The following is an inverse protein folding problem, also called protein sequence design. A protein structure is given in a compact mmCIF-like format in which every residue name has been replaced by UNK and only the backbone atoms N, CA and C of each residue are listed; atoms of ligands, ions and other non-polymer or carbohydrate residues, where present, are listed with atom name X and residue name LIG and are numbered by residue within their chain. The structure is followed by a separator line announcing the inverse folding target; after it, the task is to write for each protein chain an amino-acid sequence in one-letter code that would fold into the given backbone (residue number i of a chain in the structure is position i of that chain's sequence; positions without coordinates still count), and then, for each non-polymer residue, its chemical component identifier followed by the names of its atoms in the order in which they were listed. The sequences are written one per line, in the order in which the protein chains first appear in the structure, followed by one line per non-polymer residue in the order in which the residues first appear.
data_IF_143746084869
#
_entry.id   IF_143746084869
#
_cell.length_a   1.000
_cell.length_b   1.000
_cell.length_c   1.000
_cell.angle_alpha   90.00
_cell.angle_beta   90.00
_cell.angle_gamma   90.00
#
_symmetry.space_group_name_H-M   'P 1'
#
loop_
_entity.id
_entity.type
_entity.pdbx_description
1 polymer ?
#
# COMPACT_ATOMS: atom_id res chain seq x y z
N UNK A 1 -17.62 17.66 69.99
CA UNK A 1 -16.89 16.84 69.72
C UNK A 1 -16.68 15.46 69.25
N UNK A 2 -16.16 14.92 67.91
CA UNK A 2 -16.38 14.05 67.18
C UNK A 2 -15.27 14.15 66.29
N UNK A 3 -14.12 13.52 66.52
CA UNK A 3 -12.90 13.56 65.99
C UNK A 3 -13.12 12.84 64.11
N UNK A 4 -12.65 13.73 63.12
CA UNK A 4 -12.75 13.33 61.98
C UNK A 4 -11.56 12.91 61.75
N UNK A 5 -11.92 11.16 61.24
CA UNK A 5 -10.12 10.52 60.97
C UNK A 5 -9.91 10.65 59.51
N UNK A 6 -8.63 11.56 59.58
CA UNK A 6 -7.94 11.17 57.87
C UNK A 6 -7.76 9.98 57.65
N UNK A 7 -8.42 9.38 56.24
CA UNK A 7 -8.43 8.57 55.45
C UNK A 7 -7.19 9.15 53.98
N UNK A 8 -5.86 8.27 54.45
CA UNK A 8 -5.05 8.36 53.31
C UNK A 8 -5.09 7.94 52.42
N UNK A 9 -4.87 8.46 51.47
CA UNK A 9 -4.90 8.51 49.95
C UNK A 9 -3.58 7.45 49.53
N UNK A 10 -4.01 6.01 48.98
CA UNK A 10 -2.96 5.54 48.69
C UNK A 10 -2.87 5.55 46.84
N UNK A 11 -1.79 5.64 47.06
CA UNK A 11 -1.53 6.01 45.33
C UNK A 11 -1.19 4.68 44.53
N UNK A 12 -1.62 4.99 43.28
CA UNK A 12 -1.76 3.60 42.69
C UNK A 12 -0.49 3.15 42.11
N UNK A 13 -0.47 1.82 41.88
CA UNK A 13 0.94 1.51 41.04
C UNK A 13 1.17 1.86 40.13
N UNK A 14 2.98 2.45 39.58
CA UNK A 14 3.38 2.84 38.63
C UNK A 14 3.86 1.65 38.05
N UNK A 15 3.01 1.19 36.64
CA UNK A 15 3.25 -0.04 35.74
C UNK A 15 4.23 0.29 35.20
N UNK A 16 5.81 -0.27 35.36
CA UNK A 16 6.72 -0.47 34.77
C UNK A 16 6.19 -0.67 33.09
N UNK A 17 6.65 -0.22 32.41
CA UNK A 17 5.87 -0.16 31.12
C UNK A 17 7.39 -1.40 30.40
N UNK A 18 7.39 -2.34 29.27
CA UNK A 18 7.91 -3.19 28.75
C UNK A 18 9.24 -2.55 28.52
N UNK A 19 10.44 -3.20 28.62
CA UNK A 19 11.32 -2.37 27.88
C UNK A 19 11.68 -2.39 26.26
N UNK A 20 12.10 -1.05 26.13
CA UNK A 20 13.11 -1.14 24.52
C UNK A 20 13.73 -2.14 23.93
N UNK A 21 12.94 -3.07 23.04
CA UNK A 21 13.88 -4.04 21.92
C UNK A 21 14.65 -3.02 21.31
N UNK A 22 15.64 -2.89 21.50
CA UNK A 22 17.27 -2.78 21.00
C UNK A 22 17.11 -3.49 19.58
N UNK A 23 17.21 -3.64 18.53
CA UNK A 23 16.85 -4.27 17.20
C UNK A 23 18.82 -4.27 17.03
N UNK A 24 19.45 -4.89 17.74
CA UNK A 24 20.82 -5.19 17.29
C UNK A 24 21.07 -6.33 16.41
N UNK A 25 21.79 -5.90 15.39
CA UNK A 25 21.76 -6.62 14.06
C UNK A 25 22.79 -8.10 14.98
N UNK A 26 21.97 -9.66 14.53
CA UNK A 26 22.69 -10.59 15.37
C UNK A 26 23.43 -11.32 13.83
N UNK A 27 24.74 -10.94 13.37
CA UNK A 27 25.12 -11.82 11.73
C UNK A 27 25.01 -13.17 12.61
N UNK A 28 24.57 -14.27 12.16
CA UNK A 28 24.84 -15.74 12.82
C UNK A 28 25.84 -16.40 11.25
N UNK A 29 26.69 -16.39 11.88
CA UNK A 29 28.26 -16.93 10.82
C UNK A 29 27.48 -18.47 10.99
N UNK A 30 26.65 -19.22 10.01
CA UNK A 30 26.68 -20.62 9.94
C UNK A 30 27.77 -21.28 9.53
N UNK A 31 28.51 -22.09 10.29
CA UNK A 31 29.39 -23.13 9.65
C UNK A 31 28.54 -24.27 8.88
N UNK A 32 28.47 -24.17 7.70
CA UNK A 32 27.86 -25.38 6.33
C UNK A 32 29.22 -26.56 6.52
N UNK A 33 29.00 -27.68 6.68
CA UNK A 33 29.75 -28.29 7.19
C UNK A 33 29.40 -29.48 5.81
N UNK A 34 30.37 -29.74 4.46
CA UNK A 34 30.29 -30.00 3.23
C UNK A 34 29.69 -31.68 3.52
N UNK A 35 29.18 -32.52 3.09
CA UNK A 35 29.14 -33.67 2.88
C UNK A 35 29.26 -33.74 1.03
N UNK A 36 30.04 -34.75 1.07
CA UNK A 36 30.48 -34.91 -0.58
C UNK A 36 29.38 -36.46 -0.96
N UNK A 37 28.66 -36.10 -1.75
CA UNK A 37 28.06 -36.84 -2.48
C UNK A 37 28.00 -36.91 -3.76
N UNK A 38 28.95 -37.78 -4.30
CA UNK A 38 28.98 -37.66 -6.57
C UNK A 38 27.61 -38.55 -6.90
N UNK A 39 27.02 -37.43 -7.51
CA UNK A 39 25.64 -37.42 -8.50
C UNK A 39 25.65 -37.28 -9.67
N UNK A 40 25.58 -37.68 -10.69
CA UNK A 40 26.00 -36.93 -11.99
C UNK A 40 24.59 -35.98 -12.31
N UNK A 41 26.02 -34.57 -12.75
CA UNK A 41 25.03 -33.31 -12.72
C UNK A 41 23.83 -33.29 -14.19
N UNK A 42 22.78 -33.62 -13.65
CA UNK A 42 21.81 -33.08 -15.30
C UNK A 42 21.85 -31.51 -15.09
N UNK A 43 23.10 -30.62 -16.11
CA UNK A 43 22.81 -29.29 -15.56
C UNK A 43 21.66 -29.24 -16.20
N UNK A 44 21.09 -28.68 -14.97
CA UNK A 44 19.59 -27.65 -14.97
C UNK A 44 19.70 -26.73 -15.51
N UNK A 45 20.00 -26.12 -16.37
CA UNK A 45 20.02 -24.61 -17.04
C UNK A 45 19.04 -23.84 -16.48
N UNK A 46 19.32 -23.17 -15.33
CA UNK A 46 18.88 -22.00 -14.51
C UNK A 46 18.77 -21.12 -15.97
N UNK A 47 17.74 -20.75 -16.19
CA UNK A 47 17.24 -19.98 -16.53
C UNK A 47 17.83 -18.16 -16.01
N UNK A 48 18.39 -17.68 -16.19
CA UNK A 48 19.20 -16.82 -15.67
C UNK A 48 17.91 -15.69 -15.24
N UNK A 49 18.19 -15.55 -14.23
CA UNK A 49 16.60 -14.33 -13.69
C UNK A 49 17.14 -13.20 -14.43
N UNK A 50 16.23 -12.48 -14.92
CA UNK A 50 16.49 -11.46 -15.80
C UNK A 50 16.94 -9.96 -14.86
N UNK A 51 17.81 -9.88 -15.41
CA UNK A 51 18.32 -8.18 -13.72
C UNK A 51 17.31 -7.26 -13.41
N UNK A 52 16.81 -7.21 -12.64
CA UNK A 52 15.86 -5.93 -12.20
C UNK A 52 15.61 -4.69 -12.83
N UNK A 53 14.39 -3.93 -13.58
CA UNK A 53 14.53 -3.03 -14.19
C UNK A 53 14.51 -2.11 -13.63
N UNK A 54 15.15 -0.23 -13.48
CA UNK A 54 14.23 -0.04 -12.88
C UNK A 54 12.97 0.63 -13.26
N UNK A 55 12.35 0.93 -11.88
CA UNK A 55 10.88 1.91 -12.24
C UNK A 55 10.20 2.60 -13.13
N UNK A 56 9.62 2.56 -13.77
CA UNK A 56 9.08 3.40 -14.64
C UNK A 56 8.92 5.06 -14.62
N UNK A 57 9.60 5.91 -14.78
CA UNK A 57 9.16 7.79 -14.72
C UNK A 57 7.89 7.41 -14.32
N UNK A 58 7.54 8.67 -12.75
CA UNK A 58 6.36 8.62 -12.85
C UNK A 58 5.78 8.12 -12.25
N UNK A 59 5.55 6.49 -12.33
CA UNK A 59 4.07 5.61 -12.27
C UNK A 59 4.68 5.15 -10.15
N UNK A 60 3.62 4.92 -9.55
CA UNK A 60 3.86 5.12 -8.37
C UNK A 60 4.31 3.47 -8.13
N UNK A 61 5.08 3.49 -6.87
CA UNK A 61 5.44 2.22 -6.71
C UNK A 61 3.79 2.08 -5.95
N UNK A 62 3.61 0.26 -5.18
CA UNK A 62 3.11 -0.27 -4.29
C UNK A 62 3.77 -0.68 -3.44
N UNK A 63 2.57 -0.61 -2.09
CA UNK A 63 3.51 -1.32 -0.99
C UNK A 63 1.95 -2.09 -0.53
N UNK A 64 2.19 -3.75 -0.15
CA UNK A 64 1.53 -4.51 0.76
C UNK A 64 1.93 -4.31 1.79
N UNK A 65 1.19 -4.67 2.88
CA UNK A 65 1.23 -5.56 4.20
C UNK A 65 1.11 -7.28 4.00
N UNK A 66 3.03 -7.52 4.02
CA UNK A 66 2.85 -8.82 3.96
C UNK A 66 2.90 -9.60 5.64
N UNK A 67 2.82 -10.75 5.87
CA UNK A 67 2.39 -11.70 6.96
C UNK A 67 4.06 -11.10 7.91
N UNK A 68 5.19 -10.93 6.89
CA UNK A 68 6.47 -10.31 7.81
C UNK A 68 6.83 -9.28 7.87
N UNK A 69 6.13 -8.52 7.29
CA UNK A 69 6.71 -7.41 6.43
C UNK A 69 6.12 -6.61 5.43
N UNK A 70 6.08 -5.03 5.14
CA UNK A 70 5.91 -4.87 3.67
C UNK A 70 6.76 -5.37 2.49
N UNK A 71 6.47 -5.61 1.20
CA UNK A 71 6.13 -6.12 0.16
C UNK A 71 5.99 -5.07 -1.03
N UNK A 72 7.12 -4.77 -1.47
CA UNK A 72 6.97 -3.48 -2.29
C UNK A 72 6.87 -4.10 -4.07
N UNK A 73 6.04 -3.30 -4.79
CA UNK A 73 5.73 -3.40 -5.95
C UNK A 73 6.24 -2.20 -6.90
N UNK A 74 6.97 -2.32 -8.25
CA UNK A 74 7.06 -1.49 -8.96
C UNK A 74 6.68 -2.02 -10.53
N UNK A 75 6.29 -0.89 -11.59
CA UNK A 75 5.97 -1.13 -12.74
C UNK A 75 7.69 -0.57 -13.69
N UNK A 76 7.85 -1.95 -14.21
CA UNK A 76 9.11 -1.28 -14.91
C UNK A 76 8.90 -0.27 -16.18
N UNK A 77 9.49 0.35 -16.66
CA UNK A 77 9.40 1.05 -18.30
C UNK A 77 8.53 0.36 -19.61
N UNK A 78 9.09 -1.23 -19.11
CA UNK A 78 8.63 -2.01 -20.05
C UNK A 78 7.20 -2.55 -19.92
N UNK A 79 6.46 -2.26 -18.71
CA UNK A 79 5.51 -2.68 -18.39
C UNK A 79 5.49 -3.92 -17.30
N UNK A 80 6.61 -4.42 -17.15
CA UNK A 80 6.97 -5.71 -16.09
C UNK A 80 6.83 -5.28 -14.77
N UNK A 81 5.92 -6.06 -14.06
CA UNK A 81 6.15 -5.99 -12.56
C UNK A 81 6.82 -6.39 -11.74
N UNK A 82 7.70 -6.06 -10.54
CA UNK A 82 8.90 -6.26 -9.81
C UNK A 82 8.42 -6.30 -8.42
N UNK A 83 8.64 -7.22 -7.75
CA UNK A 83 8.50 -7.78 -6.18
C UNK A 83 9.57 -7.36 -5.72
N UNK A 84 9.81 -6.76 -4.57
CA UNK A 84 11.04 -6.92 -3.12
C UNK A 84 10.43 -6.41 -1.79
N UNK A 85 11.14 -7.11 -1.28
CA UNK A 85 11.29 -7.16 0.07
C UNK A 85 12.25 -6.19 0.66
N UNK A 86 12.06 -5.84 1.90
CA UNK A 86 13.17 -5.07 2.03
C UNK A 86 14.68 -5.05 2.04
N UNK A 87 14.91 -6.41 2.51
CA UNK A 87 16.12 -7.03 2.24
C UNK A 87 16.50 -7.94 1.15
N UNK A 88 15.33 -8.57 0.14
CA UNK A 88 15.73 -9.28 -1.17
C UNK A 88 16.21 -8.61 -2.30
N UNK A 89 16.69 -9.84 -2.81
CA UNK A 89 16.88 -8.90 -4.42
C UNK A 89 15.41 -8.82 -5.30
N UNK A 90 15.34 -7.73 -6.01
CA UNK A 90 14.11 -7.64 -6.73
C UNK A 90 13.80 -8.68 -7.90
N UNK A 91 12.47 -9.46 -7.54
CA UNK A 91 12.41 -10.82 -9.10
C UNK A 91 10.48 -10.13 -9.49
N UNK A 92 10.21 -10.44 -10.75
CA UNK A 92 9.77 -10.60 -11.52
C UNK A 92 8.30 -10.97 -11.44
N UNK A 93 7.19 -10.02 -11.08
CA UNK A 93 5.83 -10.79 -10.75
C UNK A 93 5.71 -12.00 -11.60
N UNK A 94 5.56 -11.58 -12.60
CA UNK A 94 5.03 -12.63 -13.86
C UNK A 94 5.31 -12.37 -15.52
N UNK A 95 5.06 -12.76 -16.30
CA UNK A 95 5.42 -12.29 -17.63
C UNK A 95 4.61 -11.51 -18.03
N UNK A 96 3.40 -11.13 -17.83
CA UNK A 96 2.46 -10.11 -18.05
C UNK A 96 2.92 -8.72 -18.02
N UNK A 97 2.48 -7.66 -18.60
CA UNK A 97 2.68 -6.53 -18.41
C UNK A 97 1.37 -5.16 -18.54
N UNK A 98 1.43 -4.61 -17.64
CA UNK A 98 0.91 -3.36 -17.41
C UNK A 98 1.22 -1.82 -17.60
N UNK A 99 -0.04 -1.51 -17.43
CA UNK A 99 0.27 0.33 -17.80
C UNK A 99 -0.08 0.91 -16.55
N UNK A 100 1.24 1.63 -16.06
CA UNK A 100 1.19 2.29 -14.85
C UNK A 100 1.32 1.90 -13.71
N UNK A 101 0.62 1.92 -12.24
CA UNK A 101 1.09 1.43 -11.07
C UNK A 101 -0.24 0.01 -10.84
N UNK A 102 0.51 -0.74 -10.05
CA UNK A 102 -0.30 -1.43 -9.31
C UNK A 102 -0.79 -1.67 -8.27
N UNK A 103 -2.08 -2.49 -7.78
CA UNK A 103 -2.77 -2.26 -6.04
C UNK A 103 -2.42 -3.57 -5.84
N UNK A 104 -2.13 -4.32 -4.29
CA UNK A 104 -2.40 -5.04 -3.83
C UNK A 104 -2.54 -5.46 -2.74
N UNK A 105 -3.57 -7.08 -2.41
CA UNK A 105 -3.77 -7.34 -1.15
C UNK A 105 -3.44 -8.18 -0.43
N UNK A 106 -2.80 -8.65 0.51
CA UNK A 106 -2.27 -9.99 1.26
C UNK A 106 -3.37 -10.54 1.96
N UNK A 107 -3.85 -11.73 1.59
CA UNK A 107 -5.10 -12.51 1.88
C UNK A 107 -4.50 -13.60 3.26
N UNK A 108 -3.41 -13.01 3.54
CA UNK A 108 -3.37 -13.83 5.29
C UNK A 108 -2.26 -15.49 4.56
N UNK A 109 -2.11 -15.26 2.99
CA UNK A 109 -1.34 -16.45 2.59
C UNK A 109 -0.61 -16.12 1.50
N UNK A 110 -0.92 -14.91 0.48
CA UNK A 110 -0.73 -14.92 -1.24
C UNK A 110 -1.71 -13.33 -1.00
N UNK A 111 -0.40 -12.63 -2.05
CA UNK A 111 -1.25 -11.48 -2.89
C UNK A 111 -1.38 -11.64 -3.46
N UNK A 112 -2.89 -10.69 -3.99
CA UNK A 112 -3.53 -10.62 -4.99
C UNK A 112 -3.53 -8.97 -5.56
N UNK A 113 -2.46 -9.00 -6.82
CA UNK A 113 -2.21 -7.97 -7.52
C UNK A 113 -3.29 -7.56 -8.81
N UNK A 114 -3.86 -6.24 -8.59
CA UNK A 114 -3.68 -5.64 -10.29
C UNK A 114 -3.67 -4.49 -10.71
N UNK A 115 -3.57 -4.87 -11.81
CA UNK A 115 -2.99 -3.75 -12.82
C UNK A 115 -3.86 -3.60 -13.94
N UNK A 116 -3.50 -2.23 -14.58
CA UNK A 116 -4.61 -2.27 -15.84
C UNK A 116 -3.52 -2.69 -17.07
N UNK A 117 -3.94 -3.70 -17.87
CA UNK A 117 -3.62 -4.53 -18.94
C UNK A 117 -2.85 -3.20 -20.12
N UNK A 118 -2.45 -3.52 -21.38
CA UNK A 118 -1.93 -2.86 -22.26
C UNK A 118 -3.36 -2.63 -23.31
N UNK A 119 -4.16 -3.30 -23.06
CA UNK A 119 -6.00 -3.72 -23.51
C UNK A 119 -6.77 -2.63 -22.88
N UNK A 120 -6.18 -1.59 -21.86
CA UNK A 120 -6.79 -1.22 -20.51
C UNK A 120 -7.56 -2.08 -20.18
N UNK A 121 -7.96 -3.41 -19.63
CA UNK A 121 -8.82 -3.93 -19.21
C UNK A 121 -8.14 -4.30 -17.88
N UNK A 122 -8.90 -4.23 -16.62
CA UNK A 122 -8.04 -4.65 -15.42
C UNK A 122 -7.93 -6.24 -15.40
N UNK A 123 -6.82 -6.37 -14.89
CA UNK A 123 -6.16 -7.82 -14.58
C UNK A 123 -5.62 -7.61 -13.14
N UNK A 124 -5.72 -9.26 -13.03
CA UNK A 124 -4.68 -9.69 -11.99
C UNK A 124 -3.92 -10.84 -11.75
N UNK A 125 -3.16 -10.77 -10.92
CA UNK A 125 -2.26 -12.38 -10.33
C UNK A 125 -2.15 -12.40 -8.94
N UNK A 126 -2.03 -13.67 -8.44
CA UNK A 126 -1.99 -13.97 -6.96
C UNK A 126 -0.48 -14.66 -7.38
N UNK A 127 -0.01 -14.74 -5.75
CA UNK A 127 1.09 -15.46 -5.95
C UNK A 127 1.78 -15.02 -3.93
N UNK A 128 3.15 -15.40 -4.20
CA UNK A 128 3.97 -15.33 -2.79
C UNK A 128 5.31 -14.98 -3.52
N UNK A 129 6.08 -14.50 -2.51
CA UNK A 129 7.52 -14.73 -3.25
C UNK A 129 8.09 -14.35 -4.45
N UNK A 130 8.85 -15.59 -4.99
CA UNK A 130 9.08 -15.98 -5.97
C UNK A 130 7.83 -16.69 -7.23
N UNK A 131 6.59 -17.04 -6.71
CA UNK A 131 5.47 -17.87 -6.87
C UNK A 131 4.66 -17.12 -7.57
N UNK A 132 4.21 -17.19 -8.77
CA UNK A 132 3.20 -15.68 -9.34
C UNK A 132 2.04 -16.72 -10.33
N UNK A 133 0.93 -16.88 -10.52
CA UNK A 133 0.17 -16.88 -11.31
C UNK A 133 -0.13 -16.31 -12.57
N UNK A 134 -0.28 -16.46 -13.77
CA UNK A 134 0.22 -15.82 -15.29
C UNK A 134 -1.53 -14.53 -14.81
N UNK A 135 -1.09 -13.56 -15.31
CA UNK A 135 -2.19 -12.49 -14.99
C UNK A 135 -3.51 -13.24 -16.17
N UNK A 136 -4.87 -12.68 -15.17
CA UNK A 136 -5.82 -12.94 -15.84
C UNK A 136 -6.55 -11.59 -15.85
N UNK A 137 -7.21 -11.56 -17.09
CA UNK A 137 -8.51 -10.35 -17.34
C UNK A 137 -9.77 -10.63 -16.26
N UNK A 138 -10.19 -9.53 -15.97
CA UNK A 138 -11.83 -9.39 -14.79
C UNK A 138 -11.87 -7.82 -16.04
N UNK A 139 -11.90 -7.89 -17.52
CA UNK A 139 -12.62 -6.94 -18.17
C UNK A 139 -12.29 -5.79 -17.94
N UNK A 140 -13.45 -4.90 -18.33
CA UNK A 140 -13.83 -3.52 -18.30
C UNK A 140 -12.90 -2.44 -19.32
N UNK A 141 -13.13 -1.23 -18.97
CA UNK A 141 -12.25 -0.27 -19.68
C UNK A 141 -11.29 0.48 -18.70
N UNK A 142 -10.41 0.44 -17.98
CA UNK A 142 -9.90 1.36 -17.16
C UNK A 142 -8.61 2.31 -17.77
N UNK A 143 -8.78 3.10 -17.14
CA UNK A 143 -7.83 4.63 -17.78
C UNK A 143 -6.76 4.99 -16.71
N UNK A 144 -7.09 4.85 -15.65
CA UNK A 144 -5.79 4.90 -14.70
C UNK A 144 -5.21 3.75 -13.60
N UNK A 145 -4.50 3.50 -12.55
CA UNK A 145 -4.54 2.32 -12.02
C UNK A 145 -5.70 2.53 -10.81
N UNK A 146 -5.92 0.99 -10.66
CA UNK A 146 -6.89 0.39 -9.57
C UNK A 146 -6.28 0.55 -8.47
N UNK A 147 -7.66 1.16 -7.17
CA UNK A 147 -7.16 0.75 -6.02
C UNK A 147 -8.26 -0.42 -5.51
N UNK A 148 -6.92 -1.25 -4.34
CA UNK A 148 -8.23 -2.26 -4.03
C UNK A 148 -8.29 -2.69 -2.79
N UNK A 149 -9.05 -3.11 -2.11
CA UNK A 149 -9.62 -3.17 -0.64
C UNK A 149 -10.25 -4.51 -0.07
N UNK A 150 -9.71 -5.03 0.92
CA UNK A 150 -10.46 -5.72 1.91
C UNK A 150 -11.83 -5.40 2.41
N UNK A 151 -12.98 -6.11 2.60
CA UNK A 151 -13.91 -5.66 2.88
C UNK A 151 -14.55 -6.79 4.46
N UNK A 152 -14.06 -7.02 5.70
CA UNK A 152 -13.64 -7.28 6.44
C UNK A 152 -13.41 -8.71 6.49
N UNK A 153 -13.02 -9.55 5.74
CA UNK A 153 -12.52 -10.66 5.60
C UNK A 153 -11.62 -11.11 4.05
N UNK A 154 -10.62 -11.57 4.02
CA UNK A 154 -9.68 -11.72 2.92
C UNK A 154 -10.42 -12.72 1.46
N UNK A 155 -11.37 -13.12 1.93
CA UNK A 155 -12.51 -13.60 0.41
C UNK A 155 -13.19 -12.17 0.26
N UNK A 156 -13.80 -11.16 0.74
CA UNK A 156 -14.61 -10.58 0.67
C UNK A 156 -13.69 -9.03 0.32
N UNK A 157 -13.78 -8.72 -1.10
CA UNK A 157 -12.93 -7.23 -1.57
C UNK A 157 -13.70 -6.90 -2.76
N UNK A 158 -12.90 -5.74 -3.05
CA UNK A 158 -13.33 -4.96 -4.35
C UNK A 158 -12.32 -3.90 -4.97
N UNK A 159 -12.22 -4.14 -6.08
CA UNK A 159 -11.23 -2.98 -6.50
C UNK A 159 -12.07 -2.30 -6.93
N UNK A 160 -11.56 -0.89 -7.21
CA UNK A 160 -12.00 0.84 -7.73
C UNK A 160 -11.44 0.71 -8.68
N UNK A 161 -11.70 1.58 -10.13
CA UNK A 161 -10.92 1.71 -11.23
C UNK A 161 -11.84 3.01 -11.41
N UNK A 162 -10.82 3.76 -12.40
CA UNK A 162 -11.57 4.75 -13.03
C UNK A 162 -12.08 4.42 -14.62
N UNK A 163 -13.05 4.88 -14.91
CA UNK A 163 -13.46 4.13 -16.36
C UNK A 163 -13.37 5.48 -17.28
N UNK A 164 -13.70 5.01 -18.15
CA UNK A 164 -13.35 6.27 -19.59
C UNK A 164 -14.02 7.38 -20.08
N UNK A 165 -15.37 7.31 -18.73
CA UNK A 165 -16.41 8.56 -18.60
C UNK A 165 -15.73 9.76 -17.42
N UNK A 166 -14.58 9.03 -16.93
CA UNK A 166 -13.36 9.38 -15.89
C UNK A 166 -14.24 8.92 -14.79
N UNK A 167 -15.82 8.48 -14.21
CA UNK A 167 -16.05 7.97 -12.80
C UNK A 167 -15.31 6.88 -12.18
N UNK A 168 -15.23 7.21 -11.17
CA UNK A 168 -15.24 5.82 -10.39
C UNK A 168 -15.97 4.87 -10.78
N UNK A 169 -15.82 3.25 -10.98
CA UNK A 169 -15.95 2.25 -11.16
C UNK A 169 -15.82 1.33 -10.23
N UNK A 170 -16.32 0.26 -9.35
CA UNK A 170 -15.98 -0.75 -8.39
C UNK A 170 -16.71 -2.38 -8.81
N UNK A 171 -15.58 -3.15 -9.14
CA UNK A 171 -16.34 -4.70 -8.72
C UNK A 171 -15.68 -5.28 -7.69
N UNK A 172 -16.75 -5.91 -7.28
CA UNK A 172 -17.02 -6.91 -5.83
C UNK A 172 -16.39 -8.13 -6.20
N UNK A 173 -15.92 -9.15 -5.57
CA UNK A 173 -14.99 -9.91 -5.19
C UNK A 173 -15.92 -10.67 -3.88
N UNK A 174 -16.68 -12.18 -4.09
CA UNK A 174 -17.29 -12.48 -2.73
C UNK A 174 -16.66 -13.90 -2.89
N UNK A 175 -17.30 -14.69 -1.85
CA UNK A 175 -17.61 -16.59 -2.02
C UNK A 175 -17.83 -17.19 -3.68
N UNK A 176 -18.86 -15.97 -3.83
CA UNK A 176 -19.81 -16.64 -5.26
C UNK A 176 -18.69 -16.10 -6.31
N UNK A 177 -17.40 -15.23 -6.23
CA UNK A 177 -16.47 -15.16 -7.31
C UNK A 177 -16.69 -13.18 -7.80
N UNK A 178 -16.52 -12.96 -8.88
CA UNK A 178 -16.80 -11.94 -9.28
C UNK A 178 -18.19 -11.46 -9.86
N UNK A 179 -18.34 -10.16 -9.30
CA UNK A 179 -19.83 -9.28 -9.24
C UNK A 179 -19.23 -8.62 -11.17
N UNK A 180 -20.43 -8.38 -11.21
CA UNK A 180 -20.51 -7.39 -12.03
C UNK A 180 -19.93 -5.84 -12.00
N UNK A 181 -19.41 -4.94 -12.85
CA UNK A 181 -18.87 -3.61 -12.65
C UNK A 181 -20.07 -2.81 -12.12
N UNK A 182 -19.95 -2.00 -11.10
CA UNK A 182 -20.95 -0.51 -11.05
C UNK A 182 -20.13 0.69 -10.65
N UNK A 183 -21.20 1.81 -10.98
CA UNK A 183 -20.35 3.09 -10.97
C UNK A 183 -20.82 3.60 -9.22
N UNK A 184 -19.62 4.10 -8.90
CA UNK A 184 -19.39 5.35 -7.73
C UNK A 184 -19.71 6.65 -8.04
N UNK A 185 -19.58 6.58 -9.19
CA UNK A 185 -19.74 8.54 -9.36
C UNK A 185 -18.58 8.89 -9.31
N UNK A 186 -18.30 10.11 -9.29
CA UNK A 186 -17.13 11.35 -9.51
C UNK A 186 -16.82 11.53 -10.50
N UNK A 187 -15.80 11.96 -10.73
CA UNK A 187 -15.07 12.73 -12.10
C UNK A 187 -13.28 12.62 -11.36
N UNK A 188 -12.60 12.22 -11.84
CA UNK A 188 -11.56 12.03 -11.52
C UNK A 188 -10.34 12.93 -12.07
N UNK A 189 -9.26 13.64 -12.06
CA UNK A 189 -8.36 14.40 -12.52
C UNK A 189 -7.46 13.53 -13.52
N UNK A 190 -7.21 14.01 -14.91
CA UNK A 190 -6.14 13.26 -15.61
C UNK A 190 -6.33 11.51 -15.33
N UNK A 191 -5.11 11.10 -15.13
CA UNK A 191 -4.89 9.85 -15.17
C UNK A 191 -4.55 9.11 -13.89
N UNK A 192 -4.95 9.96 -12.89
CA UNK A 192 -5.16 9.51 -11.42
C UNK A 192 -6.58 8.51 -11.30
N UNK A 193 -6.05 7.67 -10.47
CA UNK A 193 -7.17 6.51 -9.85
C UNK A 193 -7.38 6.79 -8.66
N UNK A 194 -8.33 5.68 -7.64
CA UNK A 194 -8.82 6.08 -6.76
C UNK A 194 -8.12 4.95 -5.54
N UNK A 195 -8.18 5.57 -4.76
CA UNK A 195 -7.39 4.17 -3.29
C UNK A 195 -8.60 4.11 -2.45
N UNK A 196 -8.67 2.67 -2.25
CA UNK A 196 -9.33 2.48 -0.92
C UNK A 196 -8.98 1.86 0.18
N UNK A 197 -9.91 1.76 1.19
CA UNK A 197 -9.36 1.89 2.27
C UNK A 197 -11.04 0.95 3.25
N UNK A 198 -10.84 -0.02 4.16
CA UNK A 198 -11.96 -0.40 5.03
C UNK A 198 -11.86 0.07 6.36
N UNK A 199 -12.64 0.66 6.69
CA UNK A 199 -11.91 1.49 8.10
C UNK A 199 -13.53 1.48 8.84
N UNK A 200 -13.87 0.76 10.04
CA UNK A 200 -14.75 1.01 10.79
C UNK A 200 -16.26 0.48 10.74
N UNK A 201 -15.78 -0.66 9.55
CA UNK A 201 -17.03 -1.44 8.44
C UNK A 201 -17.75 -0.66 7.34
N UNK A 202 -16.80 0.22 7.22
CA UNK A 202 -17.01 1.17 5.81
C UNK A 202 -16.39 0.89 4.97
N UNK A 203 -16.05 1.05 3.53
CA UNK A 203 -15.36 0.85 2.83
C UNK A 203 -15.54 2.66 2.25
N UNK A 204 -14.34 2.77 2.10
CA UNK A 204 -13.89 4.57 1.92
C UNK A 204 -13.21 4.83 0.79
N UNK A 205 -12.99 5.57 -0.45
CA UNK A 205 -12.32 5.99 -1.41
C UNK A 205 -11.97 7.00 -1.75
N UNK A 206 -10.83 7.27 -1.29
CA UNK A 206 -10.03 8.32 -1.81
C UNK A 206 -10.01 9.04 -3.38
N UNK A 207 -10.38 10.05 -3.62
CA UNK A 207 -9.70 10.21 -5.14
C UNK A 207 -9.25 12.48 -5.60
N UNK A 208 -8.38 12.16 -6.52
CA UNK A 208 -8.26 13.22 -7.05
C UNK A 208 -9.30 13.74 -7.82
N UNK A 209 -9.89 14.78 -7.75
CA UNK A 209 -11.42 15.49 -8.80
C UNK A 209 -10.43 16.47 -9.59
N UNK A 210 -11.36 16.27 -10.59
CA UNK A 210 -11.02 17.23 -12.24
C UNK A 210 -10.29 19.03 -11.90
N UNK A 211 -10.81 19.28 -10.45
CA UNK A 211 -9.96 20.63 -10.08
C UNK A 211 -8.78 20.25 -9.23
N UNK A 212 -8.47 19.06 -9.52
CA UNK A 212 -7.06 18.97 -8.65
C UNK A 212 -6.88 18.86 -6.96
N UNK A 213 -8.32 18.80 -5.98
CA UNK A 213 -9.00 18.93 -4.49
C UNK A 213 -8.86 17.24 -4.65
N UNK A 214 -8.85 17.07 -3.59
CA UNK A 214 -9.26 15.88 -2.84
C UNK A 214 -9.96 15.86 -2.13
N UNK A 215 -11.11 14.00 -3.10
CA UNK A 215 -12.42 14.01 -2.27
C UNK A 215 -12.66 12.65 -2.21
N UNK A 216 -13.24 12.64 -0.99
CA UNK A 216 -13.53 11.07 0.10
C UNK A 216 -14.91 10.58 -0.12
N UNK A 217 -15.10 9.41 -0.10
CA UNK A 217 -17.30 9.15 0.20
C UNK A 217 -16.94 7.69 0.52
N UNK A 218 -18.29 7.24 1.39
CA UNK A 218 -17.94 5.72 1.12
C UNK A 218 -18.63 5.17 -0.07
N UNK A 219 -17.61 4.26 -0.16
CA UNK A 219 -18.68 2.71 -1.37
C UNK A 219 -20.21 2.37 -1.38
N UNK A 220 -20.61 2.45 -2.77
CA UNK A 220 -22.00 2.37 -2.78
C UNK A 220 -22.58 3.74 -2.11
N UNK A 221 -22.33 4.88 -2.07
CA UNK A 221 -23.09 5.87 -1.69
C UNK A 221 -22.45 7.33 -3.19
N UNK A 222 -23.59 8.00 -3.60
CA UNK A 222 -23.63 8.74 -4.57
C UNK A 222 -22.96 10.15 -3.71
N UNK A 223 -21.93 10.10 -3.68
CA UNK A 223 -21.19 11.58 -3.22
C UNK A 223 -19.81 11.74 -2.84
N UNK A 224 -18.31 12.77 -3.39
CA UNK A 224 -17.38 12.54 -2.94
C UNK A 224 -18.05 14.26 -2.50
N UNK A 225 -17.15 14.31 -0.50
CA UNK A 225 -16.90 15.25 -0.41
C UNK A 225 -15.25 15.74 -0.57
N UNK A 226 -15.23 17.32 -0.41
CA UNK A 226 -13.98 17.51 -0.01
C UNK A 226 -12.99 17.60 1.05
N UNK A 227 -12.26 17.20 0.91
CA UNK A 227 -11.05 17.00 2.13
C UNK A 227 -10.20 17.87 1.89
N UNK A 228 -9.92 19.12 1.30
CA UNK A 228 -8.83 20.16 1.00
C UNK A 228 -7.81 19.19 0.31
N UNK A 229 -6.53 19.87 0.33
CA UNK A 229 -5.47 19.52 -0.65
C UNK A 229 -5.34 19.38 -1.82
N UNK A 230 -4.57 19.74 -2.34
CA UNK A 230 -4.06 19.71 -3.91
C UNK A 230 -3.10 19.07 -4.79
N UNK A 231 -3.37 17.84 -5.62
CA UNK A 231 -2.57 16.85 -5.81
C UNK A 231 -2.77 17.07 -7.79
N UNK A 232 -2.40 16.46 -8.25
CA UNK A 232 -2.30 15.67 -9.89
C UNK A 232 -1.75 14.45 -9.83
N UNK A 233 -1.46 13.64 -8.53
CA UNK A 233 -1.38 12.25 -8.60
C UNK A 233 -2.57 11.58 -7.88
N UNK A 234 -2.37 10.22 -7.89
CA UNK A 234 -3.17 9.34 -7.42
C UNK A 234 -2.65 9.51 -5.93
N UNK A 235 -3.75 9.74 -5.05
CA UNK A 235 -3.60 9.24 -3.30
C UNK A 235 -3.59 8.12 -2.92
N UNK A 236 -3.17 8.23 -1.61
CA UNK A 236 -3.20 6.28 -1.18
C UNK A 236 -3.76 6.55 -0.35
N UNK A 237 -4.67 5.60 -0.06
CA UNK A 237 -5.42 5.73 1.37
C UNK A 237 -5.38 4.06 2.20
N UNK A 238 -5.31 4.65 3.10
CA UNK A 238 -5.18 3.27 4.44
C UNK A 238 -5.63 3.41 5.56
N UNK A 239 -5.03 2.01 6.47
CA UNK A 239 -5.49 2.51 7.61
C UNK A 239 -4.23 2.72 8.63
N UNK A 240 -4.90 2.73 10.06
CA UNK A 240 -3.84 3.17 11.05
C UNK A 240 -4.41 2.94 12.21
N UNK A 241 -4.11 2.27 13.47
CA UNK A 241 -4.82 2.06 15.02
C UNK A 241 -5.52 3.73 15.37
N UNK A 242 -6.81 2.68 14.95
CA UNK A 242 -7.85 3.62 15.11
C UNK A 242 -8.31 4.88 14.49
N UNK A 243 -7.70 4.75 12.97
CA UNK A 243 -7.56 5.96 12.20
C UNK A 243 -7.51 5.46 10.32
N UNK A 244 -8.44 6.46 9.84
CA UNK A 244 -8.41 6.39 8.51
C UNK A 244 -7.03 7.52 8.31
N UNK A 245 -6.38 7.07 7.64
CA UNK A 245 -5.28 8.17 7.05
C UNK A 245 -4.89 7.86 5.33
N UNK A 246 -4.99 9.19 4.78
CA UNK A 246 -4.39 9.20 3.29
C UNK A 246 -3.24 9.93 3.02
N UNK A 247 -2.48 9.72 1.96
CA UNK A 247 -0.99 10.07 2.05
C UNK A 247 -1.16 10.32 0.29
N UNK A 248 -0.33 11.39 -0.12
CA UNK A 248 -0.52 12.44 -1.25
C UNK A 248 0.71 12.87 -1.55
N UNK A 249 1.30 12.98 -3.07
CA UNK A 249 2.07 13.85 -3.57
C UNK A 249 1.18 15.20 -3.73
N UNK A 250 1.79 16.39 -3.07
CA UNK A 250 1.07 17.65 -2.92
C UNK A 250 1.55 18.28 -4.94
N UNK A 251 1.17 18.99 -5.40
CA UNK A 251 2.07 20.05 -6.31
C UNK A 251 2.99 20.22 -6.64
N UNK A 252 3.90 20.30 -4.78
CA UNK A 252 5.11 20.71 -4.79
C UNK A 252 5.84 20.17 -5.15
N UNK A 253 5.27 18.23 -5.51
CA UNK A 253 6.35 17.02 -5.51
C UNK A 253 6.21 16.84 -3.77
N UNK A 254 6.15 17.10 -2.57
CA UNK A 254 6.05 16.90 -1.56
C UNK A 254 5.01 15.64 -0.84
N UNK A 255 5.18 14.77 -0.16
CA UNK A 255 4.40 13.95 0.40
C UNK A 255 3.75 14.57 1.53
N UNK A 256 2.57 14.42 1.65
CA UNK A 256 1.59 15.06 2.85
C UNK A 256 0.95 13.58 3.09
N UNK A 257 0.49 13.54 4.50
CA UNK A 257 -0.57 12.99 5.00
C UNK A 257 -1.72 13.74 5.31
N UNK A 258 -2.79 12.92 5.88
CA UNK A 258 -4.11 13.44 6.55
C UNK A 258 -5.19 12.44 7.40
N UNK A 259 -5.25 12.74 8.60
CA UNK A 259 -6.04 11.68 9.39
C UNK A 259 -7.89 12.13 9.25
N UNK A 260 -8.15 11.18 8.80
CA UNK A 260 -9.96 11.25 8.19
C UNK A 260 -10.58 11.31 9.69
N UNK A 261 -11.92 11.62 9.69
CA UNK A 261 -13.18 10.73 10.94
C UNK A 261 -12.21 11.23 12.07
N UNK A 262 -11.34 12.49 12.62
CA UNK A 262 -10.99 12.89 13.26
C UNK A 262 -10.67 14.35 13.17
N UNK A 263 -10.57 15.01 14.97
CA UNK A 263 -10.01 16.97 14.91
C UNK A 263 -8.85 16.89 14.11
N UNK A 264 -8.44 16.64 12.74
CA UNK A 264 -7.30 16.85 12.22
C UNK A 264 -7.09 18.25 11.81
N UNK A 265 -5.89 18.86 11.73
CA UNK A 265 -5.53 20.14 11.14
C UNK A 265 -5.14 19.95 9.74
N UNK A 266 -5.79 18.98 8.90
CA UNK A 266 -5.72 18.86 7.56
C UNK A 266 -4.93 18.27 7.51
N UNK A 267 -3.62 18.46 6.44
CA UNK A 267 -2.88 17.86 5.47
C UNK A 267 -1.74 18.55 5.83
N UNK A 268 -0.55 17.63 6.85
CA UNK A 268 0.79 17.76 7.00
C UNK A 268 1.37 17.05 6.22
N UNK A 269 2.52 18.08 6.25
CA UNK A 269 3.85 17.40 5.41
C UNK A 269 4.77 16.10 6.24
N UNK A 270 4.83 15.65 5.65
CA UNK A 270 6.18 14.31 5.81
C UNK A 270 7.65 14.61 4.62
N UNK A 271 7.73 15.75 4.03
CA UNK A 271 8.69 15.98 3.20
C UNK A 271 9.04 14.94 2.14
N UNK A 272 10.26 14.74 1.98
CA UNK A 272 11.30 13.63 0.91
C UNK A 272 10.39 14.89 -0.59
N UNK A 273 10.98 14.56 -1.75
CA UNK A 273 10.81 14.84 -3.09
C UNK A 273 10.22 13.61 -4.42
N UNK A 274 9.33 14.09 -4.20
CA UNK A 274 8.60 12.67 -5.36
C UNK A 274 8.16 12.77 -6.71
N UNK A 275 8.45 12.26 -7.79
CA UNK A 275 7.93 12.43 -9.01
C UNK A 275 6.47 11.34 -9.29
N UNK A 276 6.30 10.22 -8.51
CA UNK A 276 5.02 9.39 -8.49
C UNK A 276 4.12 9.97 -7.88
N UNK A 277 2.55 9.81 -7.64
CA UNK A 277 2.16 9.19 -6.60
C UNK A 277 2.41 8.51 -5.45
N UNK A 278 1.80 8.19 -4.12
CA UNK A 278 2.38 7.60 -3.17
C UNK A 278 1.61 6.42 -3.25
N UNK A 279 2.13 5.11 -2.69
CA UNK A 279 1.75 4.25 -2.08
C UNK A 279 1.36 3.37 -0.60
N UNK A 280 0.35 3.38 -0.15
CA UNK A 280 0.63 3.16 1.09
C UNK A 280 -0.21 1.80 1.94
N UNK A 281 0.06 1.34 2.80
CA UNK A 281 -0.30 0.14 3.60
C UNK A 281 0.05 0.00 4.93
N UNK A 282 -1.16 -0.47 5.68
CA UNK A 282 -0.81 -0.65 7.37
C UNK A 282 -0.38 -2.01 7.32
N UNK A 283 0.89 -2.54 8.30
CA UNK A 283 1.70 -3.40 8.70
C UNK A 283 1.14 -3.92 10.11
N UNK A 284 0.48 -4.94 9.88
CA UNK A 284 -0.02 -5.04 11.09
C UNK A 284 0.89 -6.15 12.15
N UNK A 285 2.56 -5.85 12.18
CA UNK A 285 3.35 -6.56 12.68
C UNK A 285 3.33 -5.51 14.13
N UNK A 286 2.89 -5.90 15.01
CA UNK A 286 3.10 -4.76 16.35
C UNK A 286 2.06 -4.01 16.22
N UNK A 287 1.39 -3.88 15.70
CA UNK A 287 -0.33 -3.16 14.81
C UNK A 287 -0.10 -1.61 15.04
N UNK A 288 0.97 -1.08 14.56
CA UNK A 288 1.20 0.86 14.98
C UNK A 288 1.88 1.09 13.84
N UNK A 289 2.27 0.35 12.70
CA UNK A 289 3.09 1.36 12.00
C UNK A 289 2.29 0.86 10.32
N UNK A 290 2.64 1.94 9.60
CA UNK A 290 1.92 2.59 8.51
C UNK A 290 3.00 2.89 7.19
N UNK A 291 3.33 2.02 6.01
CA UNK A 291 3.99 2.05 5.27
C UNK A 291 3.61 2.97 4.45
N UNK A 292 4.43 3.98 4.01
CA UNK A 292 4.61 4.83 2.63
C UNK A 292 5.48 4.55 1.26
N UNK A 293 5.03 4.61 0.56
CA UNK A 293 6.16 4.36 -0.74
C UNK A 293 6.47 5.42 -1.92
N UNK A 294 7.22 6.08 -2.49
CA UNK A 294 6.88 6.60 -3.54
C UNK A 294 8.09 6.77 -4.54
N UNK A 295 8.20 6.77 -5.77
CA UNK A 295 9.52 7.35 -6.25
C UNK A 295 9.72 8.45 -6.72
N UNK A 296 11.11 8.68 -5.64
CA UNK A 296 11.67 9.90 -5.91
C UNK A 296 12.38 10.48 -7.27
N UNK A 297 13.15 11.81 -7.47
CA UNK A 297 13.37 12.52 -8.47
C UNK A 297 14.81 12.33 -8.79
N UNK A 298 15.62 11.08 -7.91
CA UNK A 298 16.87 10.16 -8.87
C UNK A 298 16.38 8.85 -9.48
N UNK A 299 14.94 8.65 -9.66
CA UNK A 299 14.31 7.77 -9.39
C UNK A 299 14.21 6.20 -9.25
N UNK A 300 15.06 6.72 -7.67
CA UNK A 300 14.83 5.18 -6.62
C UNK A 300 13.25 5.12 -5.82
N UNK A 301 13.51 4.17 -5.72
CA UNK A 301 12.07 4.09 -4.70
C UNK A 301 12.25 3.97 -3.25
N UNK A 302 11.25 5.02 -2.32
CA UNK A 302 11.86 5.70 -1.36
C UNK A 302 10.37 4.88 -0.07
N UNK A 303 11.14 4.75 1.11
CA UNK A 303 9.90 4.22 1.74
C UNK A 303 9.74 5.10 3.07
N UNK A 304 8.75 5.36 3.59
CA UNK A 304 9.11 5.97 5.17
C UNK A 304 7.69 4.84 6.38
N UNK A 305 8.30 4.71 6.93
CA UNK A 305 7.54 4.42 8.30
C UNK A 305 6.86 5.29 9.33
N UNK A 306 5.47 5.03 9.30
CA UNK A 306 5.04 6.20 10.51
C UNK A 306 4.22 5.16 11.54
N UNK A 307 4.96 5.44 12.74
CA UNK A 307 4.72 4.97 13.71
C UNK A 307 3.35 5.21 14.91
N UNK A 308 2.79 4.93 14.87
CA UNK A 308 1.46 5.43 15.63
C UNK A 308 1.30 5.21 17.14
N UNK A 309 2.38 4.42 17.41
CA UNK A 309 2.14 4.13 19.22
C UNK A 309 2.41 4.96 19.91
N UNK A 310 2.75 6.31 19.92
CA UNK A 310 2.52 7.46 20.58
C UNK A 310 2.02 8.50 20.16
N UNK A 311 0.70 8.05 19.71
CA UNK A 311 0.07 8.92 19.29
C UNK A 311 -0.29 10.18 17.95
N UNK A 312 -0.87 11.11 17.56
CA UNK A 312 -1.23 11.88 16.92
C UNK A 312 -0.44 13.44 16.89
N UNK A 313 0.39 13.81 16.38
CA UNK A 313 1.15 13.33 14.63
C UNK A 313 1.97 11.86 14.97
N UNK A 314 1.61 11.00 14.26
CA UNK A 314 2.92 9.70 14.10
C UNK A 314 3.79 10.04 14.63
N UNK A 315 5.15 9.27 14.82
CA UNK A 315 6.39 9.22 14.68
C UNK A 315 6.76 8.82 13.90
N UNK A 316 7.51 9.74 12.37
CA UNK A 316 7.75 8.92 11.16
C UNK A 316 9.38 8.62 11.17
N UNK A 317 9.64 8.12 10.51
CA UNK A 317 11.48 6.87 10.66
C UNK A 317 12.21 7.83 9.91
N UNK A 318 11.55 8.68 8.50
CA UNK A 318 12.09 9.30 7.53
C UNK A 318 12.40 8.85 6.85
N UNK A 319 12.21 9.36 4.96
CA UNK A 319 12.64 8.49 4.05
C UNK A 319 13.84 7.83 3.92
N UNK A 320 13.52 6.38 3.56
CA UNK A 320 14.85 5.75 2.75
C UNK A 320 14.70 5.15 1.31
N UNK A 321 15.63 4.77 1.55
CA UNK A 321 15.79 4.06 -0.27
C UNK A 321 15.48 3.04 -0.49
N UNK A 322 15.10 2.10 -1.23
CA UNK A 322 14.67 0.76 -1.25
C UNK A 322 15.72 0.35 -2.68
N UNK A 323 17.12 -0.55 -1.56
CA UNK A 323 18.28 -0.18 -2.82
C UNK A 323 18.16 -1.57 -3.49
N UNK A 324 18.27 -1.10 -4.60
CA UNK A 324 18.17 -2.19 -5.67
C UNK A 324 18.41 -4.26 -5.20
#
# INVERSE_FOLDING_TARGET
MRSMRNRGHARPPVLSGPPAVRWRRRLTTGVVTSLAAVGLAAASVTAASAAPLPPAAGVSPAVVAGGIGPIYFYTAANGTVWTKTETGAATQVSDGRVVGAVSGLFNGSSIILFGRGTNHALWFATGSGTRWSNWASLGGSITAQPGAVFRGSASVYAVFARGGNGAVWARDHSSAGWGPWHSEGGNLFGDTGPSAAFFGGITWVLVTGTNKQLYIAEAGLTGFSPVGGISTATPALTTAPGALVGFVRGTNGVAYFHRFLATSPGWSQMGGAFTSGLGAANVAIGGDLTFTVGLGTNSQVYFDGANWSFGFPPHFLGWSPITP
#
